data_IF_225854510095
#
_entry.id   IF_225854510095
#
_cell.length_a   1.000
_cell.length_b   1.000
_cell.length_c   1.000
_cell.angle_alpha   90.00
_cell.angle_beta   90.00
_cell.angle_gamma   90.00
#
_symmetry.space_group_name_H-M   'P 1'
#
loop_
_entity.id
_entity.type
_entity.pdbx_description
1 polymer ?
#
# COMPACT_ATOMS: atom_id res chain seq x y z
N UNK A 1 17.79 5.81 30.59
CA UNK A 1 18.02 7.26 29.22
C UNK A 1 16.80 7.78 29.42
N UNK A 2 17.34 9.63 29.14
CA UNK A 2 16.61 10.52 29.26
C UNK A 2 15.06 10.73 28.14
N UNK A 3 14.31 10.88 28.49
CA UNK A 3 13.24 11.13 27.45
C UNK A 3 13.29 12.93 27.79
N UNK A 4 13.54 13.90 26.31
CA UNK A 4 13.62 14.80 25.91
C UNK A 4 12.07 15.57 25.88
N UNK A 5 11.62 16.65 26.09
CA UNK A 5 10.48 17.30 25.44
C UNK A 5 10.08 17.59 23.34
N UNK A 6 9.22 17.08 23.48
CA UNK A 6 8.92 17.52 21.98
C UNK A 6 9.91 18.06 21.23
N UNK A 7 9.94 19.49 21.70
CA UNK A 7 10.59 20.68 20.66
C UNK A 7 12.62 20.35 20.91
N UNK A 8 12.32 19.58 21.86
CA UNK A 8 13.99 19.49 22.08
C UNK A 8 14.38 18.31 21.78
N UNK A 9 13.26 17.36 21.69
CA UNK A 9 14.06 16.21 20.37
C UNK A 9 14.16 16.52 18.75
N UNK A 10 13.05 17.80 18.03
CA UNK A 10 12.90 18.04 17.35
C UNK A 10 14.51 19.09 17.34
N UNK A 11 15.10 19.51 18.19
CA UNK A 11 16.23 20.40 18.15
C UNK A 11 17.55 20.10 17.09
N UNK A 12 17.50 18.85 16.99
CA UNK A 12 18.53 18.09 16.67
C UNK A 12 18.25 18.17 14.85
N UNK A 13 17.20 18.59 13.97
CA UNK A 13 16.65 19.03 12.56
C UNK A 13 17.51 20.25 12.43
N UNK A 14 17.90 20.56 11.19
CA UNK A 14 18.93 21.67 10.48
C UNK A 14 17.87 21.93 9.40
N UNK A 15 18.23 23.54 8.63
CA UNK A 15 17.49 23.45 7.54
C UNK A 15 18.41 22.88 6.37
N UNK A 16 17.84 22.75 5.24
CA UNK A 16 18.21 21.50 4.12
C UNK A 16 18.17 19.95 4.34
N UNK A 17 18.05 19.25 5.79
CA UNK A 17 17.72 18.67 5.79
C UNK A 17 16.49 17.54 5.41
N UNK A 18 16.43 16.60 4.83
CA UNK A 18 15.68 15.47 4.23
C UNK A 18 15.72 14.46 5.46
N UNK A 19 14.10 14.28 6.24
CA UNK A 19 12.93 13.87 6.97
C UNK A 19 12.55 12.64 6.18
N UNK A 20 12.65 11.19 6.97
CA UNK A 20 11.92 10.44 6.16
C UNK A 20 11.06 10.18 7.94
N UNK A 21 10.08 10.40 7.32
CA UNK A 21 8.69 10.05 8.48
C UNK A 21 8.20 8.51 8.47
N UNK A 22 8.04 8.07 9.90
CA UNK A 22 7.60 6.31 9.84
C UNK A 22 5.71 6.58 9.24
N UNK A 23 5.51 5.72 8.33
CA UNK A 23 4.27 5.60 7.88
C UNK A 23 2.81 4.71 8.44
N UNK A 24 1.71 4.81 7.44
CA UNK A 24 0.50 4.31 7.93
C UNK A 24 -0.18 4.91 8.92
N UNK A 25 -0.52 4.32 9.85
CA UNK A 25 -1.36 5.13 11.37
C UNK A 25 -0.36 5.06 12.27
N UNK A 26 0.57 5.05 12.27
CA UNK A 26 2.28 5.02 12.95
C UNK A 26 2.99 6.37 12.67
N UNK A 27 2.00 7.66 12.62
CA UNK A 27 2.82 8.68 11.97
C UNK A 27 2.96 9.28 13.19
N UNK A 28 5.13 9.76 13.82
CA UNK A 28 4.81 10.55 14.48
C UNK A 28 4.49 11.80 15.00
N UNK A 29 3.05 12.07 14.87
CA UNK A 29 2.44 13.66 14.91
C UNK A 29 2.44 14.30 15.97
N UNK A 30 3.02 13.89 17.46
CA UNK A 30 4.33 14.63 18.31
C UNK A 30 5.27 14.99 17.95
N UNK A 31 6.04 14.54 17.02
CA UNK A 31 7.35 15.29 16.14
C UNK A 31 7.51 16.07 15.48
N UNK A 32 5.92 15.75 14.47
CA UNK A 32 5.65 16.70 13.48
C UNK A 32 5.37 17.92 14.28
N UNK A 33 4.22 17.74 14.96
CA UNK A 33 3.67 18.94 15.34
C UNK A 33 5.36 20.38 16.02
N UNK A 34 5.92 19.36 16.52
CA UNK A 34 6.98 20.18 17.38
C UNK A 34 7.83 20.88 16.14
N UNK A 35 8.33 19.93 15.05
CA UNK A 35 9.27 20.74 13.92
C UNK A 35 8.24 21.66 13.20
N UNK A 36 6.74 21.64 13.53
CA UNK A 36 6.18 22.66 12.88
C UNK A 36 6.28 24.12 13.39
N UNK A 37 6.47 23.98 14.69
CA UNK A 37 6.69 24.88 15.92
C UNK A 37 8.10 25.81 14.87
N UNK A 38 9.21 25.41 14.42
CA UNK A 38 10.02 25.32 14.52
C UNK A 38 10.40 26.21 13.16
N UNK A 39 9.06 26.37 12.19
CA UNK A 39 9.05 27.00 11.32
C UNK A 39 9.55 28.26 11.01
N UNK A 40 9.80 28.88 11.90
CA UNK A 40 10.40 30.43 11.77
C UNK A 40 12.01 30.34 11.90
N UNK A 41 12.43 29.07 12.02
CA UNK A 41 14.30 28.89 12.59
C UNK A 41 14.55 27.99 11.22
N UNK A 42 13.76 27.05 10.49
CA UNK A 42 14.27 26.09 9.75
C UNK A 42 14.22 26.61 7.91
N UNK A 43 14.72 26.36 6.80
CA UNK A 43 14.54 26.22 5.71
C UNK A 43 14.66 25.38 5.08
N UNK A 44 14.09 25.11 4.26
CA UNK A 44 13.92 23.83 3.08
C UNK A 44 14.45 22.79 3.35
N UNK A 45 13.36 22.37 4.48
CA UNK A 45 13.42 21.03 5.04
C UNK A 45 12.64 20.06 4.02
N UNK A 46 13.29 18.50 3.86
CA UNK A 46 12.47 17.84 2.89
C UNK A 46 11.78 16.56 4.06
N UNK A 47 10.16 16.80 4.01
CA UNK A 47 9.50 16.07 4.83
C UNK A 47 9.41 14.67 3.73
N UNK A 48 9.57 13.62 4.04
CA UNK A 48 9.41 12.56 2.79
C UNK A 48 8.38 11.30 3.53
N UNK A 49 6.85 11.32 3.43
CA UNK A 49 6.30 10.22 3.67
C UNK A 49 5.95 9.31 2.67
N UNK A 50 5.60 7.74 3.08
CA UNK A 50 5.26 7.09 2.61
C UNK A 50 3.45 7.07 2.49
N UNK A 51 2.74 5.96 2.77
CA UNK A 51 1.73 5.48 3.01
C UNK A 51 1.32 5.90 4.24
N UNK A 52 0.75 6.74 4.34
CA UNK A 52 -0.01 7.29 6.16
C UNK A 52 -1.71 7.53 6.12
N UNK A 53 -1.70 7.50 7.02
CA UNK A 53 -3.44 7.44 7.63
C UNK A 53 -3.50 8.09 8.99
N UNK A 54 -4.05 9.60 8.99
CA UNK A 54 -4.50 10.05 9.84
C UNK A 54 -5.41 11.19 9.44
N UNK A 55 -6.56 11.31 11.27
CA UNK A 55 -7.20 12.21 11.07
C UNK A 55 -6.69 14.19 10.43
N UNK A 56 -5.86 14.02 11.10
CA UNK A 56 -5.56 15.22 11.04
C UNK A 56 -4.32 15.97 10.00
N UNK A 57 -4.39 16.98 9.33
CA UNK A 57 -3.79 16.91 7.84
C UNK A 57 -2.71 17.03 8.28
N UNK A 58 -1.24 16.74 7.42
CA UNK A 58 -0.01 17.33 7.40
C UNK A 58 0.42 18.63 8.38
N UNK A 59 1.10 18.78 9.61
CA UNK A 59 0.97 20.26 10.17
C UNK A 59 1.70 21.02 9.10
N UNK A 60 2.67 20.78 8.64
CA UNK A 60 4.17 20.92 8.02
C UNK A 60 3.70 21.30 6.48
N UNK A 61 3.00 21.03 6.15
CA UNK A 61 1.96 20.33 4.86
C UNK A 61 1.33 22.06 4.12
N UNK A 62 1.57 23.04 4.70
CA UNK A 62 0.87 24.92 4.84
C UNK A 62 1.47 25.41 3.73
N UNK A 63 0.72 26.50 3.02
CA UNK A 63 0.96 27.31 2.42
C UNK A 63 1.97 28.45 3.00
N UNK A 64 2.15 28.80 3.82
CA UNK A 64 2.15 29.72 4.75
C UNK A 64 3.98 29.00 5.63
N UNK A 65 4.13 27.75 4.98
CA UNK A 65 5.47 26.96 5.64
C UNK A 65 6.41 26.87 4.24
N UNK A 66 5.81 27.00 3.11
CA UNK A 66 6.78 26.22 2.04
C UNK A 66 8.27 26.75 1.85
N UNK A 67 8.71 27.92 2.68
CA UNK A 67 10.11 28.05 2.30
C UNK A 67 10.87 27.58 3.63
N UNK A 68 9.94 27.02 4.45
CA UNK A 68 10.63 26.07 5.66
C UNK A 68 10.49 24.38 5.56
N UNK A 69 9.18 24.23 4.66
CA UNK A 69 9.00 22.89 4.47
C UNK A 69 8.95 22.46 3.05
N UNK A 70 9.36 21.34 2.96
CA UNK A 70 9.30 20.65 1.24
C UNK A 70 8.32 19.59 1.43
N UNK A 71 7.28 19.53 1.69
CA UNK A 71 6.23 17.95 1.41
C UNK A 71 6.78 17.07 0.42
N UNK A 72 7.13 16.01 0.57
CA UNK A 72 7.22 14.92 -0.26
C UNK A 72 6.82 14.03 0.14
N UNK A 73 6.19 13.00 -0.76
CA UNK A 73 5.18 11.60 -0.87
C UNK A 73 6.06 10.77 -2.10
N UNK A 74 6.16 9.66 -1.46
CA UNK A 74 5.87 8.45 -2.55
C UNK A 74 4.76 7.82 -2.40
N UNK A 75 3.77 7.81 -1.89
CA UNK A 75 2.12 7.54 -2.11
C UNK A 75 1.30 8.26 -1.26
N UNK A 76 0.43 8.76 -2.38
CA UNK A 76 -0.09 10.39 -1.22
C UNK A 76 -1.02 10.02 -0.52
N UNK A 77 -0.88 10.30 0.94
CA UNK A 77 -1.62 9.88 1.94
C UNK A 77 -2.99 10.91 2.07
N UNK A 78 -3.86 10.13 2.91
CA UNK A 78 -5.17 10.84 2.79
C UNK A 78 -4.66 12.52 3.56
N UNK A 79 -4.21 12.42 4.59
CA UNK A 79 -3.58 14.01 5.23
C UNK A 79 -2.67 14.87 3.96
N UNK A 80 -2.31 14.50 3.51
CA UNK A 80 -1.65 15.64 2.01
C UNK A 80 -2.31 15.24 0.87
N UNK A 81 -3.82 15.46 0.79
CA UNK A 81 -4.30 15.21 -0.68
C UNK A 81 -4.73 16.88 -1.09
N UNK A 82 -5.13 17.75 0.30
CA UNK A 82 -4.95 19.06 -0.01
C UNK A 82 -4.12 19.79 -0.36
N UNK A 83 -2.91 19.84 0.78
CA UNK A 83 -1.94 19.74 0.07
C UNK A 83 -1.24 19.74 -1.38
N UNK A 84 -1.34 18.68 -1.95
CA UNK A 84 -1.27 18.27 -3.22
C UNK A 84 -2.36 19.27 -4.44
N UNK A 85 -2.92 19.35 -3.83
CA UNK A 85 -4.32 19.93 -4.49
C UNK A 85 -3.85 21.54 -5.08
N UNK A 86 -3.38 21.80 -3.83
CA UNK A 86 -2.73 23.01 -3.59
C UNK A 86 -1.58 23.05 -4.17
N UNK A 87 -0.33 22.50 -4.57
CA UNK A 87 0.61 22.57 -5.06
C UNK A 87 1.69 22.95 -3.64
N UNK A 88 1.25 22.72 -2.84
CA UNK A 88 2.23 22.64 -1.38
C UNK A 88 3.47 21.03 -1.34
N UNK A 89 2.53 20.20 -1.47
CA UNK A 89 3.12 18.76 -1.96
C UNK A 89 3.46 18.02 -2.97
N UNK A 90 4.66 17.44 -3.23
CA UNK A 90 4.95 17.04 -4.69
C UNK A 90 5.07 15.52 -3.97
N UNK A 91 5.01 14.51 -5.16
CA UNK A 91 5.25 13.22 -5.36
C UNK A 91 6.11 12.82 -6.33
N UNK A 92 7.45 11.74 -5.09
CA UNK A 92 8.51 11.22 -5.79
C UNK A 92 7.95 9.51 -6.49
N UNK A 93 7.71 9.69 -7.66
CA UNK A 93 7.50 8.66 -8.37
C UNK A 93 8.26 7.32 -8.37
N UNK A 94 8.00 5.96 -7.70
CA UNK A 94 8.83 4.91 -7.55
C UNK A 94 7.74 3.75 -7.29
N UNK A 95 8.31 2.24 -7.31
CA UNK A 95 7.57 1.22 -7.22
C UNK A 95 7.94 0.84 -5.45
N UNK A 96 7.01 0.94 -4.72
CA UNK A 96 7.35 0.90 -2.88
C UNK A 96 8.66 0.12 -2.82
N UNK A 97 8.63 -1.37 -3.35
CA UNK A 97 9.66 -2.15 -3.58
C UNK A 97 11.04 -1.61 -3.36
N UNK A 98 11.10 -0.10 -4.60
CA UNK A 98 12.45 0.10 -4.98
C UNK A 98 12.80 1.36 -4.27
N UNK A 99 12.25 2.22 -3.09
CA UNK A 99 12.19 2.78 -1.93
C UNK A 99 13.36 3.04 -1.68
N UNK A 100 13.14 1.42 -0.20
CA UNK A 100 14.89 1.52 0.40
C UNK A 100 16.38 1.45 -0.47
N UNK A 101 16.12 1.37 -1.88
CA UNK A 101 17.17 1.66 -2.87
C UNK A 101 17.37 2.49 -3.14
N UNK A 102 16.08 3.87 -3.21
CA UNK A 102 16.62 4.91 -3.27
C UNK A 102 17.50 5.53 -1.91
N UNK A 103 17.26 5.10 -0.81
CA UNK A 103 17.80 5.95 0.29
C UNK A 103 19.24 5.19 0.35
N UNK A 104 19.65 3.87 0.36
CA UNK A 104 20.60 2.81 0.67
C UNK A 104 21.68 3.51 -0.72
N UNK A 105 21.26 3.71 -1.68
CA UNK A 105 22.00 4.31 -2.95
C UNK A 105 22.36 5.76 -2.58
N UNK A 106 21.84 6.62 -1.84
CA UNK A 106 22.28 8.04 -1.95
C UNK A 106 21.07 8.65 -2.65
N UNK A 107 20.57 8.15 -3.50
CA UNK A 107 19.91 9.12 -4.64
C UNK A 107 19.04 10.24 -3.88
N UNK A 108 18.50 9.16 -2.71
CA UNK A 108 17.79 10.59 -1.94
C UNK A 108 17.95 10.36 -0.38
N UNK A 109 19.00 11.40 -0.82
CA UNK A 109 19.68 11.54 1.18
C UNK A 109 18.88 11.29 1.88
N UNK A 110 18.86 11.07 3.42
CA UNK A 110 18.21 11.10 4.46
C UNK A 110 19.20 11.09 5.61
N UNK A 111 18.62 12.68 6.06
CA UNK A 111 19.28 13.35 7.30
C UNK A 111 18.61 12.54 8.98
N UNK A 112 17.42 12.82 8.51
CA UNK A 112 16.96 12.56 9.86
C UNK A 112 15.92 11.44 9.45
N UNK A 113 15.51 10.55 10.59
CA UNK A 113 14.64 9.55 10.60
C UNK A 113 13.34 10.07 11.94
N UNK A 114 12.09 9.96 11.77
CA UNK A 114 11.37 10.37 12.06
C UNK A 114 10.25 8.95 12.58
N UNK A 115 10.56 8.38 13.98
CA UNK A 115 10.19 6.69 14.03
C UNK A 115 8.83 7.25 15.21
N UNK A 116 7.82 6.30 15.23
CA UNK A 116 7.11 6.20 16.35
C UNK A 116 6.75 4.73 16.94
N UNK A 117 7.85 4.35 17.89
CA UNK A 117 8.20 3.10 18.12
C UNK A 117 7.56 2.69 19.43
N UNK A 118 7.49 1.28 20.03
CA UNK A 118 7.11 1.01 21.52
C UNK A 118 8.37 1.21 22.54
N UNK A 119 7.79 0.85 23.68
CA UNK A 119 8.65 0.98 24.92
C UNK A 119 9.89 0.11 24.29
N UNK A 120 11.07 0.41 25.16
CA UNK A 120 12.03 -0.11 25.06
C UNK A 120 11.88 -1.45 26.06
N UNK A 121 12.58 -2.70 25.81
CA UNK A 121 12.17 -3.77 26.35
C UNK A 121 13.82 -3.76 27.62
N UNK A 122 13.53 -4.99 28.20
CA UNK A 122 14.73 -4.86 29.13
C UNK A 122 15.92 -5.05 28.54
N UNK A 123 16.34 -5.10 27.23
CA UNK A 123 17.64 -5.12 26.18
C UNK A 123 17.95 -3.76 25.84
N UNK A 124 16.31 -3.12 25.79
CA UNK A 124 17.11 -1.81 25.10
C UNK A 124 16.23 -1.71 23.75
N UNK A 125 15.68 -2.54 23.10
CA UNK A 125 14.88 -2.43 21.94
C UNK A 125 13.85 -2.16 21.74
N UNK A 126 13.16 -0.91 20.82
CA UNK A 126 12.18 -0.60 20.59
C UNK A 126 11.78 -1.47 19.19
N UNK A 127 10.66 -1.99 19.06
CA UNK A 127 9.92 -2.22 17.85
C UNK A 127 9.02 -1.09 16.93
N UNK A 128 9.61 -0.79 15.61
CA UNK A 128 8.29 -0.12 14.90
C UNK A 128 7.25 -0.56 14.92
N UNK A 129 6.30 -1.64 15.52
CA UNK A 129 5.16 -1.85 15.55
C UNK A 129 4.54 -2.53 14.43
N UNK A 130 3.56 -1.33 14.16
CA UNK A 130 3.18 -2.01 13.01
C UNK A 130 3.20 -1.22 11.65
N UNK A 131 3.98 -0.39 11.53
CA UNK A 131 4.84 0.12 10.13
C UNK A 131 6.28 -0.07 10.01
N UNK A 132 6.78 -1.00 9.65
CA UNK A 132 7.75 -1.22 9.26
C UNK A 132 8.19 -0.16 7.43
N UNK A 133 7.59 -0.31 6.72
CA UNK A 133 7.67 0.11 5.44
C UNK A 133 8.79 0.67 5.07
N UNK A 134 8.84 1.67 4.65
CA UNK A 134 9.85 3.00 4.19
C UNK A 134 10.60 3.22 4.95
N UNK A 135 10.40 2.78 6.74
CA UNK A 135 10.40 3.66 7.82
C UNK A 135 11.90 2.99 8.54
N UNK A 136 11.73 1.76 7.94
CA UNK A 136 13.31 0.84 8.54
C UNK A 136 14.56 1.36 7.86
N UNK A 137 14.79 1.09 6.63
CA UNK A 137 15.60 1.92 5.22
C UNK A 137 15.76 3.29 5.93
N UNK A 138 14.69 4.41 5.88
CA UNK A 138 15.29 5.91 6.13
C UNK A 138 15.90 5.60 7.55
N UNK A 139 15.33 5.27 8.80
CA UNK A 139 16.08 5.46 9.82
C UNK A 139 17.78 4.14 9.61
N UNK A 140 17.62 3.39 9.36
CA UNK A 140 19.48 2.81 8.88
C UNK A 140 19.96 3.54 8.27
N UNK A 141 19.50 4.87 6.75
CA UNK A 141 20.26 5.31 6.67
C UNK A 141 20.54 6.72 6.80
N UNK A 142 19.47 6.86 7.83
CA UNK A 142 19.43 8.23 8.51
C UNK A 142 20.74 8.73 9.11
N UNK A 143 21.83 9.99 9.21
CA UNK A 143 22.58 10.58 10.15
C UNK A 143 22.16 10.84 11.76
N UNK A 144 20.97 10.96 11.70
CA UNK A 144 20.01 11.14 13.05
C UNK A 144 18.90 10.62 12.95
N UNK A 145 18.95 9.49 14.08
CA UNK A 145 17.27 8.85 14.49
C UNK A 145 16.38 9.95 15.58
N UNK A 146 15.46 10.16 15.53
CA UNK A 146 14.54 10.70 16.73
C UNK A 146 13.13 9.76 16.76
N UNK A 147 13.04 9.35 17.98
CA UNK A 147 11.80 8.30 18.31
C UNK A 147 10.91 9.02 18.98
N UNK A 148 9.40 9.59 18.75
CA UNK A 148 8.32 9.57 19.37
C UNK A 148 8.08 7.82 20.25
N UNK A 149 8.28 7.60 21.28
CA UNK A 149 8.17 6.64 22.36
C UNK A 149 6.56 6.29 22.86
N UNK A 150 6.21 5.33 22.11
CA UNK A 150 4.21 5.22 22.59
C UNK A 150 4.14 3.67 23.46
N UNK A 151 3.46 3.58 24.52
CA UNK A 151 2.90 2.84 24.91
C UNK A 151 2.28 1.65 24.50
N UNK A 152 1.44 2.80 23.44
CA UNK A 152 0.23 2.30 22.61
C UNK A 152 0.71 1.57 21.71
N UNK A 153 2.34 1.40 20.99
CA UNK A 153 2.37 0.54 19.70
C UNK A 153 3.18 -0.88 20.53
N UNK A 154 2.48 -1.50 19.53
CA UNK A 154 2.55 -3.30 19.79
C UNK A 154 3.89 -3.40 19.49
N UNK A 155 4.64 -4.75 19.89
CA UNK A 155 5.97 -5.22 19.77
C UNK A 155 5.72 -6.39 18.77
N UNK A 156 5.82 -6.13 17.85
CA UNK A 156 5.93 -6.82 16.68
C UNK A 156 7.17 -7.85 16.25
N UNK A 157 7.63 -8.80 15.42
CA UNK A 157 8.17 -9.76 15.19
C UNK A 157 8.70 -9.32 13.81
N UNK A 158 10.07 -9.51 13.40
CA UNK A 158 10.92 -9.17 12.17
C UNK A 158 12.02 -8.61 12.48
N UNK A 159 12.80 -7.82 11.68
CA UNK A 159 14.08 -7.14 11.43
C UNK A 159 13.77 -5.45 11.93
N UNK A 160 12.75 -4.70 12.22
CA UNK A 160 12.19 -3.79 12.31
C UNK A 160 11.85 -3.43 13.74
N UNK A 161 13.34 -3.33 14.70
CA UNK A 161 13.70 -3.26 15.81
C UNK A 161 14.98 -2.36 15.85
N UNK A 162 15.08 -0.96 16.72
CA UNK A 162 16.08 -0.34 16.43
C UNK A 162 16.49 -0.78 18.57
N UNK A 163 17.67 -0.43 18.50
CA UNK A 163 18.29 -0.30 19.82
C UNK A 163 18.05 0.92 20.31
N UNK A 164 18.16 1.88 21.77
CA UNK A 164 18.42 3.15 22.20
C UNK A 164 19.31 3.61 21.77
N UNK A 165 20.37 2.68 21.65
CA UNK A 165 21.71 3.77 21.68
C UNK A 165 21.79 4.00 20.27
N UNK A 166 21.16 3.61 19.18
CA UNK A 166 21.08 3.95 17.82
C UNK A 166 20.22 5.52 17.23
N UNK A 167 19.32 5.41 18.91
CA UNK A 167 18.30 7.05 18.77
C UNK A 167 19.14 8.07 19.35
N UNK A 168 18.80 9.06 18.55
CA UNK A 168 19.94 10.15 19.03
C UNK A 168 19.16 11.36 19.96
N UNK A 169 17.95 11.19 19.91
CA UNK A 169 16.46 11.91 20.65
C UNK A 169 15.40 11.09 20.80
N UNK A 170 14.98 10.98 22.17
CA UNK A 170 13.54 10.31 22.39
C UNK A 170 12.53 11.11 23.27
N UNK A 171 11.15 10.98 22.88
CA UNK A 171 10.27 11.91 23.58
C UNK A 171 9.22 11.15 23.71
N UNK A 172 8.62 11.58 24.79
CA UNK A 172 7.19 10.30 24.80
C UNK A 172 6.16 11.40 24.07
N UNK A 173 5.23 10.07 23.76
CA UNK A 173 4.17 10.64 23.04
C UNK A 173 3.00 9.04 22.43
N UNK A 174 2.31 9.22 24.17
CA UNK A 174 1.44 8.07 24.38
C UNK A 174 0.20 8.52 23.73
N UNK A 175 -0.03 8.21 22.39
CA UNK A 175 -1.30 8.41 21.70
C UNK A 175 -1.82 7.26 21.17
N UNK A 176 -3.22 7.02 21.32
CA UNK A 176 -3.58 5.68 20.51
C UNK A 176 -3.89 5.70 19.10
N UNK A 177 -2.95 4.44 18.83
CA UNK A 177 -2.65 3.97 17.40
C UNK A 177 -4.36 4.26 16.63
N UNK A 178 -4.33 5.14 15.60
CA UNK A 178 -5.44 5.28 14.81
C UNK A 178 -5.80 3.92 14.02
N UNK A 179 -6.96 3.70 14.51
CA UNK A 179 -7.98 2.62 13.97
C UNK A 179 -8.23 2.75 12.64
N UNK A 180 -8.54 1.83 11.48
CA UNK A 180 -8.59 1.87 10.40
C UNK A 180 -10.11 0.91 10.06
N UNK A 181 -11.52 1.01 9.73
CA UNK A 181 -12.72 0.55 9.98
C UNK A 181 -12.54 -0.40 8.64
N UNK A 182 -12.58 -1.72 8.99
CA UNK A 182 -12.81 -2.87 8.33
C UNK A 182 -14.54 -2.37 7.49
N UNK A 183 -14.23 -2.15 5.92
CA UNK A 183 -15.47 -1.28 5.16
C UNK A 183 -16.43 -2.75 5.02
N UNK A 184 -17.26 -2.50 5.39
CA UNK A 184 -18.68 -3.77 4.60
C UNK A 184 -18.57 -4.12 3.20
N UNK A 185 -18.48 -4.76 2.76
CA UNK A 185 -18.28 -4.79 1.11
C UNK A 185 -19.83 -4.75 0.49
N UNK A 186 -20.39 -3.93 -0.32
CA UNK A 186 -21.45 -3.54 -0.77
C UNK A 186 -21.78 -4.86 -1.69
N UNK A 187 -23.04 -5.10 -2.34
CA UNK A 187 -23.39 -5.87 -3.07
C UNK A 187 -22.61 -6.11 -4.26
N UNK A 188 -22.69 -5.27 -5.05
CA UNK A 188 -21.28 -5.14 -6.23
C UNK A 188 -19.85 -5.86 -6.09
N UNK A 189 -19.32 -5.22 -4.76
CA UNK A 189 -18.21 -5.81 -4.01
C UNK A 189 -18.25 -7.42 -3.76
N UNK A 190 -19.31 -7.51 -3.20
CA UNK A 190 -19.23 -9.06 -3.01
C UNK A 190 -19.36 -9.83 -4.40
N UNK A 191 -19.82 -9.58 -4.95
CA UNK A 191 -20.18 -10.30 -6.49
C UNK A 191 -18.74 -10.28 -7.27
N UNK A 192 -17.80 -9.53 -6.94
CA UNK A 192 -16.60 -9.24 -7.35
C UNK A 192 -15.71 -10.08 -6.75
N UNK A 193 -15.99 -9.83 -5.56
CA UNK A 193 -15.29 -11.07 -4.43
C UNK A 193 -15.30 -12.59 -4.61
N UNK A 194 -16.82 -12.78 -4.62
CA UNK A 194 -16.90 -14.35 -5.37
C UNK A 194 -16.18 -14.52 -6.22
N UNK A 195 -16.09 -14.10 -7.53
CA UNK A 195 -15.73 -14.53 -8.84
C UNK A 195 -14.26 -14.15 -8.57
N UNK A 196 -13.44 -13.76 -7.96
CA UNK A 196 -12.07 -13.77 -7.54
C UNK A 196 -12.12 -15.07 -6.63
N UNK A 197 -12.39 -15.12 -5.39
CA UNK A 197 -12.24 -16.35 -4.90
C UNK A 197 -12.44 -17.86 -5.16
N UNK A 198 -13.55 -17.88 -5.92
CA UNK A 198 -13.52 -18.82 -7.34
C UNK A 198 -12.47 -19.45 -7.77
N UNK A 199 -11.57 -18.43 -7.87
CA UNK A 199 -10.20 -18.57 -8.86
C UNK A 199 -9.11 -18.92 -8.14
N UNK A 200 -8.91 -18.79 -6.72
CA UNK A 200 -8.13 -18.82 -5.62
C UNK A 200 -8.15 -20.58 -5.05
N UNK A 201 -6.89 -21.25 -5.61
CA UNK A 201 -7.13 -22.69 -4.58
C UNK A 201 -6.79 -22.66 -3.28
N UNK A 202 -6.87 -23.94 -2.58
CA UNK A 202 -6.46 -24.21 -1.75
C UNK A 202 -4.60 -23.99 -1.45
N UNK A 203 -4.06 -23.93 -0.40
CA UNK A 203 -2.70 -23.47 -0.58
C UNK A 203 -2.29 -22.49 -1.02
N UNK A 204 -3.09 -21.88 -1.80
CA UNK A 204 -2.62 -20.33 -1.95
C UNK A 204 -1.66 -19.23 -1.37
N UNK A 205 -0.86 -18.51 -1.49
CA UNK A 205 -0.68 -17.50 -0.88
C UNK A 205 -0.81 -16.46 -1.21
N UNK A 206 -1.28 -15.53 -0.29
CA UNK A 206 -2.00 -14.29 -0.90
C UNK A 206 -1.23 -12.84 -0.32
N UNK A 207 -1.31 -12.08 -1.52
CA UNK A 207 -1.25 -10.90 -1.30
C UNK A 207 -2.94 -9.94 -1.79
N UNK A 208 -3.38 -9.21 -0.32
CA UNK A 208 -4.66 -8.64 -0.53
C UNK A 208 -4.37 -7.20 0.08
N UNK A 209 -4.93 -6.39 -1.08
CA UNK A 209 -5.10 -4.75 -0.54
C UNK A 209 -6.18 -4.71 0.32
N UNK A 210 -6.43 -2.90 0.31
CA UNK A 210 -7.09 -2.41 1.67
C UNK A 210 -8.33 -1.89 0.76
N UNK A 211 -9.73 -2.19 1.06
CA UNK A 211 -10.47 -1.78 0.46
C UNK A 211 -11.84 -2.46 0.82
N UNK A 212 -13.11 -2.08 -0.24
CA UNK A 212 -13.93 -2.94 0.11
C UNK A 212 -14.37 -4.32 -0.70
N UNK A 213 -13.74 -4.03 -1.95
CA UNK A 213 -13.46 -5.50 -2.53
C UNK A 213 -12.42 -6.64 -2.09
N UNK A 214 -11.34 -6.00 -1.73
CA UNK A 214 -10.35 -6.73 -0.98
C UNK A 214 -11.14 -7.58 0.04
N UNK A 215 -11.40 -7.09 0.83
CA UNK A 215 -12.29 -7.44 2.31
C UNK A 215 -13.49 -8.39 1.46
N UNK A 216 -14.32 -7.90 0.53
CA UNK A 216 -15.22 -9.39 -0.51
C UNK A 216 -14.74 -10.60 -0.55
N UNK A 217 -13.30 -10.39 -1.09
CA UNK A 217 -12.70 -11.50 -1.27
C UNK A 217 -12.20 -12.43 -0.33
N UNK A 218 -11.36 -12.23 0.95
CA UNK A 218 -11.63 -12.18 2.16
C UNK A 218 -12.73 -13.20 3.10
N UNK A 219 -13.70 -12.54 2.69
CA UNK A 219 -15.10 -13.04 3.38
C UNK A 219 -15.23 -14.36 2.77
N UNK A 220 -15.28 -14.19 1.39
CA UNK A 220 -15.83 -15.20 0.53
C UNK A 220 -14.44 -17.16 0.45
N UNK A 221 -13.50 -16.41 1.11
CA UNK A 221 -12.18 -17.36 1.35
C UNK A 221 -12.52 -18.30 2.20
N UNK A 222 -13.91 -18.28 3.34
CA UNK A 222 -14.10 -19.24 4.32
C UNK A 222 -14.03 -20.53 4.77
N UNK A 223 -14.12 -21.59 3.34
CA UNK A 223 -13.88 -22.91 2.88
C UNK A 223 -12.78 -23.36 2.10
N UNK A 224 -11.72 -22.12 2.24
CA UNK A 224 -10.57 -22.70 1.50
C UNK A 224 -9.37 -23.28 2.71
N UNK A 225 -8.68 -24.12 2.44
CA UNK A 225 -7.27 -24.67 3.14
C UNK A 225 -6.01 -23.84 3.00
N UNK A 226 -4.97 -23.82 4.12
CA UNK A 226 -4.13 -24.06 4.01
C UNK A 226 -3.34 -22.72 3.24
N UNK A 227 -4.33 -21.72 2.94
CA UNK A 227 -4.00 -20.29 3.20
C UNK A 227 -2.56 -19.64 3.37
N UNK A 228 -1.71 -19.17 2.76
CA UNK A 228 -1.02 -18.34 3.24
C UNK A 228 -0.93 -16.72 3.00
N UNK A 229 -0.47 -16.04 4.16
CA UNK A 229 -0.42 -14.47 3.88
C UNK A 229 0.88 -13.89 3.71
N UNK A 230 1.33 -13.27 2.45
CA UNK A 230 2.66 -12.16 1.85
C UNK A 230 2.22 -11.36 1.19
N UNK A 231 1.97 -10.25 2.51
CA UNK A 231 0.88 -8.91 1.36
C UNK A 231 1.73 -7.86 2.12
N UNK A 232 1.43 -7.04 1.67
CA UNK A 232 1.84 -5.08 2.24
C UNK A 232 1.59 -4.75 3.20
N UNK A 233 0.24 -4.79 3.01
CA UNK A 233 -0.90 -4.63 4.70
C UNK A 233 -1.19 -5.53 5.19
N UNK A 234 -1.32 -5.79 5.97
CA UNK A 234 -2.31 -6.73 7.14
C UNK A 234 -3.53 -5.79 8.05
N UNK A 235 -4.51 -6.65 7.30
CA UNK A 235 -5.54 -6.03 7.96
C UNK A 235 -6.52 -6.81 8.66
N UNK A 236 -7.59 -6.29 9.43
CA UNK A 236 -8.49 -6.87 10.21
C UNK A 236 -9.45 -7.72 9.47
N UNK A 237 -9.75 -7.93 8.41
CA UNK A 237 -10.31 -9.04 7.61
C UNK A 237 -9.65 -10.56 7.58
N UNK A 238 -8.10 -10.51 7.46
CA UNK A 238 -7.83 -11.69 7.28
C UNK A 238 -7.66 -12.56 8.75
N UNK A 239 -8.09 -11.80 9.74
CA UNK A 239 -7.53 -12.29 11.33
C UNK A 239 -8.83 -13.45 11.48
N UNK A 240 -10.02 -13.42 11.34
CA UNK A 240 -10.97 -14.61 10.89
C UNK A 240 -10.30 -15.63 10.53
N UNK A 241 -9.91 -15.63 9.37
CA UNK A 241 -9.39 -16.24 8.93
C UNK A 241 -8.52 -17.40 9.05
N UNK A 242 -6.99 -16.58 9.91
CA UNK A 242 -5.93 -16.93 10.74
C UNK A 242 -6.48 -17.42 12.16
N UNK A 243 -7.86 -17.26 12.57
CA UNK A 243 -7.98 -17.66 13.87
C UNK A 243 -8.90 -19.31 13.62
N UNK A 244 -9.47 -19.14 12.43
CA UNK A 244 -10.31 -20.68 12.24
C UNK A 244 -9.17 -21.67 11.66
N UNK A 245 -7.72 -21.05 11.37
CA UNK A 245 -6.81 -21.94 10.90
C UNK A 245 -6.83 -22.19 9.30
N UNK A 246 -7.61 -21.34 8.73
CA UNK A 246 -7.98 -21.27 6.85
C UNK A 246 -6.35 -20.57 6.86
N UNK A 247 -5.85 -19.71 7.13
CA UNK A 247 -4.82 -19.14 6.84
C UNK A 247 -3.97 -19.87 8.05
N UNK A 248 -2.98 -20.36 7.80
CA UNK A 248 -2.18 -21.19 8.66
C UNK A 248 -0.74 -21.22 7.75
N UNK A 249 -0.39 -20.66 7.08
CA UNK A 249 1.06 -20.60 6.28
C UNK A 249 1.69 -22.16 6.15
N UNK A 250 1.18 -22.86 5.99
CA UNK A 250 2.25 -24.05 6.14
C UNK A 250 2.63 -23.91 4.59
N UNK A 251 2.27 -23.96 3.65
CA UNK A 251 2.58 -24.08 2.29
C UNK A 251 3.29 -23.26 1.96
N UNK A 252 3.51 -22.06 2.65
CA UNK A 252 4.40 -20.93 1.93
C UNK A 252 6.15 -21.14 2.29
N UNK A 253 6.84 -21.00 1.28
CA UNK A 253 8.07 -20.96 0.99
C UNK A 253 8.59 -20.28 1.62
N UNK A 254 8.36 -18.42 2.22
CA UNK A 254 9.47 -17.54 2.42
C UNK A 254 8.25 -17.28 3.99
N UNK A 255 8.71 -17.89 4.89
CA UNK A 255 8.00 -17.69 6.39
C UNK A 255 7.06 -18.28 6.53
N UNK A 256 7.30 -20.04 6.95
CA UNK A 256 6.47 -20.89 6.46
C UNK A 256 6.02 -20.53 8.20
N UNK A 257 4.58 -20.68 7.84
CA UNK A 257 3.75 -21.00 9.38
C UNK A 257 3.87 -19.73 9.65
N UNK A 258 3.80 -18.67 9.16
CA UNK A 258 3.93 -17.15 9.60
C UNK A 258 3.56 -16.24 8.19
N UNK A 259 2.32 -14.57 9.20
CA UNK A 259 1.80 -14.70 8.67
C UNK A 259 3.05 -13.15 7.66
N UNK A 260 3.11 -12.80 6.91
CA UNK A 260 4.63 -11.59 6.26
C UNK A 260 3.40 -10.58 5.59
N UNK A 261 3.87 -9.37 6.06
CA UNK A 261 3.49 -8.13 5.78
C UNK A 261 4.80 -7.11 5.92
N UNK A 262 4.28 -5.50 5.82
CA UNK A 262 5.30 -4.19 5.85
C UNK A 262 5.04 -3.45 6.70
N UNK A 263 3.83 -3.34 6.91
CA UNK A 263 2.62 -2.11 7.62
C UNK A 263 1.15 -3.09 7.63
N UNK A 264 0.46 -2.83 9.00
CA UNK A 264 -0.98 -2.96 9.60
C UNK A 264 -1.54 -2.28 9.31
N UNK A 265 -3.32 -2.43 8.85
CA UNK A 265 -4.22 -1.00 8.73
C UNK A 265 -5.49 -1.77 9.31
N UNK A 266 -5.82 -1.62 10.62
CA UNK A 266 -6.63 -2.58 11.16
C UNK A 266 -7.29 -1.18 12.56
N UNK A 267 -7.99 -2.48 13.29
CA UNK A 267 -8.82 -2.22 14.81
C UNK A 267 -7.64 -2.00 15.68
N UNK A 268 -8.00 -1.11 16.92
CA UNK A 268 -7.24 -2.03 18.16
C UNK A 268 -7.37 -3.72 18.37
N UNK A 269 -7.96 -4.18 18.13
CA UNK A 269 -8.39 -5.91 18.33
C UNK A 269 -7.18 -6.27 17.36
N UNK A 270 -6.68 -6.24 16.75
CA UNK A 270 -5.98 -6.22 15.37
C UNK A 270 -4.60 -6.12 15.83
N UNK A 271 -4.18 -5.01 16.17
CA UNK A 271 -2.67 -4.38 16.65
C UNK A 271 -2.32 -5.37 18.46
N UNK A 272 -3.59 -5.18 19.10
CA UNK A 272 -3.51 -6.21 20.47
C UNK A 272 -3.16 -7.97 19.99
N UNK A 273 -3.61 -8.23 19.12
CA UNK A 273 -3.60 -9.45 18.66
C UNK A 273 -2.08 -9.58 18.22
N UNK A 274 -1.63 -8.92 17.50
CA UNK A 274 -0.08 -8.59 17.29
C UNK A 274 0.75 -8.60 18.39
N UNK A 275 0.55 -7.95 19.05
CA UNK A 275 1.82 -7.54 20.21
C UNK A 275 2.32 -9.16 20.66
N UNK A 276 3.56 -9.07 20.68
CA UNK A 276 4.10 -10.44 21.22
C UNK A 276 3.59 -11.03 20.30
N UNK A 277 3.22 -11.98 19.45
CA UNK A 277 2.63 -12.63 18.57
C UNK A 277 3.74 -13.36 17.40
N UNK A 278 4.26 -14.51 17.66
CA UNK A 278 5.48 -14.37 16.82
C UNK A 278 4.65 -15.19 15.21
N UNK A 279 3.52 -15.30 15.17
CA UNK A 279 2.63 -15.83 14.02
C UNK A 279 2.83 -14.72 13.09
N UNK A 280 2.92 -13.29 13.36
CA UNK A 280 3.39 -12.42 12.48
C UNK A 280 4.56 -11.85 12.14
N UNK A 281 5.13 -11.66 11.52
CA UNK A 281 6.40 -10.96 10.67
C UNK A 281 5.62 -9.70 10.06
N UNK A 282 6.93 -8.38 10.53
CA UNK A 282 6.65 -7.32 9.77
C UNK A 282 8.19 -7.38 9.07
N UNK A 283 8.28 -7.05 7.74
CA UNK A 283 9.89 -6.59 7.45
C UNK A 283 9.63 -5.61 6.54
N UNK A 284 11.06 -4.69 6.16
CA UNK A 284 11.08 -3.63 5.17
C UNK A 284 10.44 -4.09 3.90
N UNK A 285 9.82 -3.19 3.14
CA UNK A 285 9.04 -3.24 2.04
C UNK A 285 10.34 -3.56 0.69
N UNK A 286 11.57 -3.41 0.69
CA UNK A 286 12.59 -3.73 0.10
C UNK A 286 12.52 -5.68 -0.13
N UNK A 287 12.08 -6.34 1.32
CA UNK A 287 11.77 -7.89 1.23
C UNK A 287 10.57 -7.85 0.98
N UNK A 288 9.58 -7.57 1.74
CA UNK A 288 8.08 -7.87 1.32
C UNK A 288 7.76 -7.82 -0.04
N UNK A 289 8.01 -6.69 -0.58
CA UNK A 289 7.20 -6.40 -1.94
C UNK A 289 8.60 -7.00 -3.31
N UNK A 290 9.51 -7.34 -2.80
CA UNK A 290 10.77 -7.84 -3.64
C UNK A 290 9.85 -9.24 -4.68
N UNK A 291 9.95 -8.93 -5.87
CA UNK A 291 9.14 -9.75 -6.59
C UNK A 291 10.15 -11.43 -6.95
N UNK A 292 11.24 -11.29 -6.46
CA UNK A 292 12.16 -12.27 -6.19
C UNK A 292 11.63 -13.53 -5.14
N UNK A 293 10.99 -12.92 -4.02
CA UNK A 293 10.59 -13.44 -2.51
C UNK A 293 9.34 -13.92 -3.15
N UNK A 294 8.33 -12.67 -3.82
CA UNK A 294 7.00 -13.13 -3.58
C UNK A 294 6.94 -14.37 -4.80
N UNK A 295 7.73 -14.66 -5.94
CA UNK A 295 7.76 -15.31 -7.05
C UNK A 295 8.30 -17.23 -6.20
N UNK A 296 8.81 -16.80 -5.01
CA UNK A 296 9.23 -18.56 -4.10
C UNK A 296 7.67 -19.02 -3.09
N UNK A 297 6.75 -18.60 -3.10
CA UNK A 297 5.72 -18.84 -2.58
C UNK A 297 4.60 -19.11 -3.89
N UNK A 298 4.48 -21.02 -3.79
CA UNK A 298 3.19 -21.25 -5.00
C UNK A 298 1.99 -20.65 -4.56
N UNK A 299 1.47 -21.10 -5.93
CA UNK A 299 -0.24 -20.15 -6.38
C UNK A 299 -0.06 -18.51 -5.66
N UNK A 300 0.83 -17.57 -5.62
CA UNK A 300 0.73 -16.55 -5.08
C UNK A 300 -0.21 -15.64 -6.08
N UNK A 301 -1.01 -14.97 -5.00
CA UNK A 301 -2.50 -14.76 -5.56
C UNK A 301 -2.35 -13.12 -5.56
N UNK A 302 -2.29 -12.33 -6.22
CA UNK A 302 -1.90 -10.82 -6.02
C UNK A 302 -3.11 -10.06 -6.65
N UNK A 303 -4.04 -9.24 -5.40
CA UNK A 303 -5.26 -8.99 -5.84
C UNK A 303 -5.09 -7.63 -5.64
N UNK A 304 -5.37 -7.11 -6.45
CA UNK A 304 -5.42 -5.29 -6.53
C UNK A 304 -6.69 -3.99 -7.22
N UNK A 305 -7.18 -3.34 -6.97
CA UNK A 305 -7.85 -2.76 -7.25
C UNK A 305 -7.25 -1.42 -8.34
N UNK A 306 -8.30 -0.98 -9.70
CA UNK A 306 -8.13 0.13 -10.18
C UNK A 306 -8.97 1.17 -10.55
N UNK A 307 -8.50 2.40 -10.81
CA UNK A 307 -9.43 3.37 -11.28
C UNK A 307 -10.03 3.03 -12.52
N UNK A 308 -9.39 2.60 -13.65
CA UNK A 308 -9.96 2.24 -14.98
C UNK A 308 -9.06 1.59 -15.84
N UNK A 309 -9.52 0.59 -16.90
CA UNK A 309 -8.87 -0.24 -17.26
C UNK A 309 -9.38 0.35 -18.70
N UNK A 310 -8.11 0.52 -19.73
CA UNK A 310 -8.57 0.51 -21.16
C UNK A 310 -9.30 -1.01 -21.70
N UNK A 311 -9.62 -0.28 -23.26
CA UNK A 311 -9.66 -2.19 -24.45
C UNK A 311 -8.51 -3.27 -24.33
N UNK A 312 -7.69 -2.55 -24.04
CA UNK A 312 -5.91 -2.89 -24.49
C UNK A 312 -5.70 -3.78 -23.03
N UNK A 313 -5.91 -3.38 -22.01
CA UNK A 313 -5.76 -3.61 -20.88
C UNK A 313 -4.51 -2.73 -20.29
N UNK A 314 -4.79 -1.97 -20.45
CA UNK A 314 -3.65 -1.02 -19.73
C UNK A 314 -4.99 -0.01 -18.42
N UNK A 315 -4.13 -0.32 -17.06
CA UNK A 315 -4.67 0.01 -16.00
C UNK A 315 -4.06 1.31 -15.25
N UNK A 316 -4.84 2.47 -14.52
CA UNK A 316 -4.75 3.31 -13.89
C UNK A 316 -5.42 2.44 -12.33
N UNK A 317 -4.40 3.27 -11.68
CA UNK A 317 -4.37 2.83 -10.40
C UNK A 317 -4.40 4.24 -9.35
N UNK A 318 -3.65 5.16 -9.60
CA UNK A 318 -2.85 6.08 -9.08
C UNK A 318 -3.58 7.92 -9.04
N UNK A 319 -4.59 8.04 -10.58
CA UNK A 319 -4.52 9.43 -10.87
C UNK A 319 -5.89 9.21 -11.56
N UNK A 320 -6.39 10.23 -11.59
CA UNK A 320 -8.16 10.40 -11.87
C UNK A 320 -7.56 11.68 -13.14
N UNK A 321 -6.86 11.15 -14.31
CA UNK A 321 -6.72 12.24 -15.66
C UNK A 321 -5.53 12.63 -14.92
N UNK A 322 -5.39 13.94 -14.93
CA UNK A 322 -3.83 14.88 -14.59
C UNK A 322 -3.42 14.71 -12.66
N UNK A 323 -5.18 14.26 -12.26
CA UNK A 323 -4.71 14.18 -11.03
C UNK A 323 -4.35 13.27 -9.71
N UNK A 324 -3.40 13.13 -9.64
CA UNK A 324 -2.50 12.09 -8.78
C UNK A 324 -3.61 11.71 -6.86
N UNK A 325 -4.07 11.03 -7.37
CA UNK A 325 -4.65 10.95 -5.69
C UNK A 325 -3.80 9.45 -5.02
N UNK A 326 -3.05 8.44 -5.53
CA UNK A 326 -2.45 8.11 -4.51
C UNK A 326 -1.02 7.88 -5.09
N UNK A 327 -0.19 6.66 -4.99
CA UNK A 327 0.45 6.04 -5.42
C UNK A 327 0.93 4.86 -6.38
N UNK A 328 1.79 4.24 -6.60
CA UNK A 328 1.75 2.60 -7.46
C UNK A 328 1.57 2.04 -6.00
N UNK A 329 2.49 2.41 -5.16
CA UNK A 329 2.76 0.84 -3.20
C UNK A 329 2.98 -0.05 -4.01
N UNK A 330 2.57 -0.87 -3.73
CA UNK A 330 3.20 -2.46 -4.28
C UNK A 330 2.19 -3.38 -5.24
N UNK A 331 1.81 -2.72 -5.77
CA UNK A 331 0.93 -3.17 -6.79
C UNK A 331 1.74 -3.74 -8.00
N UNK A 332 2.54 -3.30 -8.67
CA UNK A 332 3.28 -3.28 -9.56
C UNK A 332 4.03 -4.82 -8.97
N UNK A 333 4.79 -4.59 -7.91
CA UNK A 333 5.64 -5.50 -7.16
C UNK A 333 5.18 -6.77 -7.32
N UNK A 334 3.97 -7.13 -6.44
CA UNK A 334 3.17 -8.48 -6.39
C UNK A 334 2.85 -8.55 -7.35
N UNK A 335 2.12 -7.95 -8.70
CA UNK A 335 1.59 -8.35 -10.02
C UNK A 335 2.75 -8.61 -10.59
N UNK A 336 3.90 -8.67 -10.32
CA UNK A 336 5.09 -8.85 -10.78
C UNK A 336 5.65 -10.48 -10.49
N UNK A 337 5.93 -10.51 -9.13
CA UNK A 337 6.17 -11.60 -8.29
C UNK A 337 5.01 -12.98 -8.48
N UNK A 338 3.84 -12.40 -8.64
CA UNK A 338 2.86 -13.32 -8.29
C UNK A 338 2.72 -14.03 -10.11
N UNK A 339 2.96 -13.19 -11.27
CA UNK A 339 2.74 -13.71 -12.21
C UNK A 339 4.09 -14.18 -11.95
N UNK A 340 5.02 -14.33 -11.76
CA UNK A 340 6.63 -15.34 -11.92
C UNK A 340 5.88 -16.37 -11.24
N UNK A 341 5.59 -16.57 -10.16
CA UNK A 341 5.07 -17.76 -9.66
C UNK A 341 4.19 -18.93 -9.88
N UNK A 342 4.93 -20.43 -9.54
CA UNK A 342 4.58 -21.43 -10.22
C UNK A 342 2.87 -21.56 -9.74
N UNK A 343 1.93 -21.33 -10.43
CA UNK A 343 0.23 -21.45 -9.99
C UNK A 343 -0.57 -20.27 -9.52
N UNK A 344 0.43 -19.16 -9.83
CA UNK A 344 0.42 -17.41 -9.71
C UNK A 344 -0.56 -16.68 -10.75
N UNK A 345 -1.33 -16.01 -9.89
CA UNK A 345 -2.59 -14.87 -10.35
C UNK A 345 -2.37 -13.73 -9.69
N UNK A 346 -2.99 -13.25 -11.09
CA UNK A 346 -2.47 -11.36 -10.98
C UNK A 346 -4.33 -11.01 -11.31
N UNK A 347 -4.95 -10.52 -9.93
CA UNK A 347 -5.85 -10.18 -10.06
C UNK A 347 -6.02 -8.23 -10.26
N UNK A 348 -7.05 -7.89 -11.06
CA UNK A 348 -7.59 -6.32 -10.94
C UNK A 348 -8.91 -6.29 -10.66
N UNK A 349 -9.24 -5.60 -9.80
CA UNK A 349 -10.64 -5.70 -9.44
C UNK A 349 -10.90 -4.08 -9.44
N UNK A 350 -12.71 -4.08 -10.01
CA UNK A 350 -13.52 -2.57 -10.00
C UNK A 350 -14.30 -2.59 -10.21
N UNK A 351 -15.77 -1.74 -9.56
CA UNK A 351 -17.32 -1.80 -10.48
C UNK A 351 -16.71 -1.52 -11.40
N UNK A 352 -17.57 -1.97 -12.41
CA UNK A 352 -17.80 -1.21 -13.96
C UNK A 352 -18.59 -0.10 -13.99
N UNK A 353 -19.01 0.72 -13.10
CA UNK A 353 -19.44 2.69 -12.93
C UNK A 353 -18.93 2.70 -11.49
N UNK A 354 -18.81 3.74 -11.88
CA UNK A 354 -18.65 4.85 -10.88
C UNK A 354 -19.83 5.29 -9.86
N UNK A 355 -19.45 5.61 -8.84
CA UNK A 355 -21.07 6.33 -8.60
C UNK A 355 -21.95 7.59 -9.03
N UNK A 356 -20.62 8.15 -9.84
CA UNK A 356 -21.56 8.99 -10.44
C UNK A 356 -21.80 8.73 -12.23
N UNK A 357 -22.06 7.04 -12.58
CA UNK A 357 -22.49 6.89 -13.41
C UNK A 357 -21.33 6.73 -14.91
N UNK A 358 -20.41 6.81 -14.24
CA UNK A 358 -19.40 6.03 -15.34
C UNK A 358 -18.75 5.48 -15.38
N UNK A 359 -17.93 4.79 -16.91
CA UNK A 359 -17.62 3.56 -17.21
C UNK A 359 -16.35 3.44 -16.65
N UNK A 360 -16.42 2.16 -15.69
CA UNK A 360 -14.24 2.34 -15.38
C UNK A 360 -13.88 1.53 -16.51
N UNK A 361 -14.61 0.77 -17.20
CA UNK A 361 -13.73 0.08 -18.14
C UNK A 361 -14.29 1.05 -19.24
N UNK A 362 -13.16 1.47 -20.17
CA UNK A 362 -13.02 2.55 -21.21
C UNK A 362 -12.18 2.62 -22.61
N UNK A 363 -12.80 2.92 -23.24
CA UNK A 363 -12.16 3.07 -24.88
C UNK A 363 -10.62 2.85 -24.73
N UNK A 364 -10.33 4.05 -23.89
CA UNK A 364 -8.46 4.79 -23.67
C UNK A 364 -8.54 5.64 -22.70
N UNK A 365 -7.42 5.07 -21.50
CA UNK A 365 -7.65 5.92 -20.00
C UNK A 365 -7.51 7.29 -20.68
N UNK A 366 -8.04 8.24 -19.29
CA UNK A 366 -8.45 9.32 -19.48
C UNK A 366 -7.44 9.95 -20.01
N UNK A 367 -7.35 11.60 -20.80
CA UNK A 367 -6.14 12.07 -20.87
C UNK A 367 -5.31 12.05 -19.64
N UNK A 368 -4.09 12.32 -19.45
CA UNK A 368 -3.15 12.12 -17.89
C UNK A 368 -2.77 11.00 -17.16
N UNK A 369 -4.14 10.42 -17.45
CA UNK A 369 -3.72 9.16 -16.24
C UNK A 369 -2.80 8.26 -16.54
N UNK A 370 -2.30 8.16 -15.42
CA UNK A 370 -0.81 6.88 -15.32
C UNK A 370 -1.30 5.81 -15.76
N UNK A 371 -0.44 4.80 -16.33
CA UNK A 371 -0.36 3.22 -16.56
C UNK A 371 0.37 2.59 -15.47
N UNK A 372 -0.04 2.21 -14.23
CA UNK A 372 0.04 1.07 -12.98
C UNK A 372 0.52 -0.10 -13.72
N UNK A 373 -0.52 -0.75 -14.30
CA UNK A 373 0.23 -1.94 -14.72
C UNK A 373 -0.09 -2.15 -16.33
N UNK A 374 0.75 -2.66 -16.91
CA UNK A 374 0.94 -2.47 -18.29
C UNK A 374 -0.01 -3.38 -18.73
N UNK A 375 -0.49 -3.21 -20.33
CA UNK A 375 -1.05 -4.50 -20.67
C UNK A 375 -0.65 -6.01 -20.62
N UNK A 376 1.04 -5.77 -20.45
CA UNK A 376 1.74 -6.64 -21.23
C UNK A 376 1.74 -7.83 -19.55
N UNK A 377 1.68 -7.36 -18.08
CA UNK A 377 0.88 -7.61 -17.18
C UNK A 377 0.01 -8.07 -16.77
N UNK A 378 -1.01 -7.15 -17.69
CA UNK A 378 -2.71 -7.94 -16.87
C UNK A 378 -3.09 -9.37 -17.17
N UNK A 379 -3.49 -9.70 -16.31
CA UNK A 379 -4.02 -10.94 -16.82
C UNK A 379 -5.48 -11.14 -16.25
N UNK A 380 -5.87 -11.28 -14.87
CA UNK A 380 -7.54 -11.18 -14.71
C UNK A 380 -7.98 -10.14 -14.30
N UNK A 381 -8.87 -9.49 -15.20
CA UNK A 381 -9.74 -8.23 -14.33
C UNK A 381 -11.04 -8.67 -14.20
N UNK A 382 -11.93 -8.24 -13.04
CA UNK A 382 -12.95 -8.43 -12.50
C UNK A 382 -13.43 -7.64 -11.95
N UNK A 383 -15.05 -7.89 -12.63
CA UNK A 383 -16.44 -6.36 -12.51
C UNK A 383 -17.37 -7.13 -11.75
N UNK A 384 -18.57 -6.68 -11.10
CA UNK A 384 -19.76 -7.35 -10.71
C UNK A 384 -20.64 -8.36 -12.23
N UNK A 385 -20.22 -8.02 -13.21
CA UNK A 385 -20.75 -8.91 -14.53
C UNK A 385 -20.04 -9.83 -14.89
N UNK A 386 -18.54 -9.98 -13.85
CA UNK A 386 -17.84 -11.11 -14.04
C UNK A 386 -16.46 -11.13 -14.36
N UNK A 387 -15.63 -12.23 -14.70
CA UNK A 387 -14.02 -12.21 -14.84
C UNK A 387 -13.49 -12.62 -15.85
N UNK A 388 -12.53 -12.35 -16.81
CA UNK A 388 -11.99 -12.31 -17.70
C UNK A 388 -10.40 -11.94 -17.48
N UNK A 389 -9.66 -13.07 -18.59
CA UNK A 389 -8.35 -13.47 -18.52
C UNK A 389 -7.79 -12.75 -19.74
N UNK A 390 -6.96 -12.20 -19.70
CA UNK A 390 -6.56 -11.52 -20.73
C UNK A 390 -5.24 -12.08 -21.00
N UNK A 391 -3.95 -12.26 -20.18
CA UNK A 391 -3.01 -13.33 -20.96
C UNK A 391 -3.27 -13.98 -22.15
N UNK A 392 -2.22 -13.71 -23.07
CA UNK A 392 -1.86 -14.34 -24.71
C UNK A 392 -3.36 -13.89 -25.41
N UNK A 393 -4.57 -13.31 -25.21
CA UNK A 393 -5.52 -12.58 -25.91
C UNK A 393 -4.53 -11.53 -26.77
N UNK A 394 -4.91 -11.84 -27.88
CA UNK A 394 -4.77 -10.69 -29.27
C UNK A 394 -5.77 -9.43 -28.68
N UNK A 395 -4.88 -8.15 -29.16
CA UNK A 395 -5.84 -6.75 -28.54
C UNK A 395 -7.55 -6.71 -29.33
N UNK A 396 -7.19 -7.53 -30.00
CA UNK A 396 -9.08 -7.38 -30.35
C UNK A 396 -10.01 -8.17 -29.44
N UNK A 397 -9.31 -9.27 -29.16
CA UNK A 397 -9.96 -10.28 -28.34
C UNK A 397 -10.06 -9.80 -26.85
N UNK A 398 -8.79 -9.25 -26.47
CA UNK A 398 -9.07 -7.95 -25.09
C UNK A 398 -10.11 -7.20 -24.77
N UNK A 399 -9.93 -6.28 -26.29
CA UNK A 399 -11.15 -5.79 -26.38
C UNK A 399 -12.72 -6.13 -25.97
N UNK A 400 -13.06 -7.29 -26.55
CA UNK A 400 -14.51 -8.31 -27.13
C UNK A 400 -14.50 -8.43 -25.13
N UNK A 401 -13.89 -9.21 -24.81
CA UNK A 401 -13.45 -9.95 -23.31
C UNK A 401 -13.70 -8.33 -22.18
N UNK A 402 -13.18 -7.33 -22.33
CA UNK A 402 -13.04 -6.23 -21.66
C UNK A 402 -14.96 -6.41 -21.47
N UNK A 403 -15.43 -5.77 -22.93
CA UNK A 403 -16.77 -5.18 -23.13
C UNK A 403 -17.49 -6.08 -22.11
N UNK A 404 -17.31 -7.14 -22.33
CA UNK A 404 -18.38 -8.34 -21.79
C UNK A 404 -18.41 -8.27 -20.19
N UNK A 405 -17.83 -7.55 -19.52
CA UNK A 405 -17.84 -7.36 -18.13
C UNK A 405 -18.18 -5.73 -18.14
N UNK A 406 -18.37 -5.14 -19.15
CA UNK A 406 -18.92 -4.03 -18.49
C UNK A 406 -19.85 -3.38 -18.30
N UNK A 407 -20.44 -2.96 -17.88
CA UNK A 407 -21.87 -2.16 -17.41
C UNK A 407 -22.50 -2.43 -18.82
N UNK A 408 -23.97 -2.97 -18.77
CA UNK A 408 -24.65 -3.16 -20.08
C UNK A 408 -25.02 -1.98 -20.65
N UNK A 409 -25.41 -0.91 -20.48
CA UNK A 409 -25.26 0.13 -20.33
C UNK A 409 -24.16 1.00 -21.86
N UNK A 410 -22.87 0.44 -21.55
CA UNK A 410 -21.81 1.29 -22.06
C UNK A 410 -21.71 0.26 -23.45
N UNK A 411 -21.70 -0.79 -23.40
CA UNK A 411 -21.35 -1.74 -24.07
C UNK A 411 -21.18 -1.61 -25.92
N UNK A 412 -22.26 -0.91 -26.07
CA UNK A 412 -22.73 -0.80 -27.40
C UNK A 412 -21.58 0.25 -27.63
N UNK A 413 -21.54 1.27 -27.07
CA UNK A 413 -20.33 2.29 -27.14
C UNK A 413 -19.13 2.38 -27.22
N UNK A 414 -18.35 1.06 -26.33
CA UNK A 414 -16.97 0.55 -26.49
C UNK A 414 -17.16 -0.75 -27.32
N UNK A 415 -18.08 -1.24 -27.96
CA UNK A 415 -17.61 -1.61 -29.04
C UNK A 415 -17.71 -0.68 -30.51
N UNK A 416 -18.22 0.31 -30.56
CA UNK A 416 -17.66 1.18 -31.62
C UNK A 416 -16.66 1.62 -31.68
N UNK A 417 -16.29 2.23 -30.56
CA UNK A 417 -15.24 2.28 -30.29
C UNK A 417 -13.91 1.51 -31.05
N UNK A 418 -13.84 0.29 -30.16
CA UNK A 418 -13.59 -0.93 -30.71
C UNK A 418 -13.13 -1.35 -32.21
N UNK A 419 -14.32 -1.05 -32.77
CA UNK A 419 -14.31 -0.75 -33.93
C UNK A 419 -13.37 -0.04 -34.78
N UNK A 420 -13.63 0.89 -34.44
CA UNK A 420 -12.89 2.42 -35.08
C UNK A 420 -11.19 1.83 -34.75
N UNK A 421 -11.19 1.21 -33.33
CA UNK A 421 -9.62 1.18 -32.78
C UNK A 421 -8.96 0.02 -33.57
N UNK A 422 -9.91 -1.33 -34.13
CA UNK A 422 -9.42 -2.33 -34.84
C UNK A 422 -9.61 -2.91 -35.92
N UNK A 423 -10.59 -2.16 -36.34
CA UNK A 423 -11.27 -2.38 -37.51
C UNK A 423 -11.91 -3.80 -37.91
N UNK A 424 -11.63 -4.39 -38.74
CA UNK A 424 -12.20 -5.43 -39.49
C UNK A 424 -11.89 -6.62 -38.17
N UNK A 425 -10.62 -7.17 -37.58
CA UNK A 425 -10.29 -8.17 -37.04
C UNK A 425 -11.00 -7.56 -35.51
N UNK A 426 -12.12 -7.00 -35.09
CA UNK A 426 -12.71 -6.72 -33.87
C UNK A 426 -13.84 -7.63 -34.16
N UNK A 427 -14.97 -6.87 -35.91
CA UNK A 427 -15.84 -7.45 -36.42
C UNK A 427 -16.15 -8.93 -36.74
N UNK A 428 -14.94 -9.84 -37.10
CA UNK A 428 -14.58 -11.09 -37.43
C UNK A 428 -14.94 -11.88 -35.89
N UNK A 429 -14.83 -11.17 -34.82
CA UNK A 429 -14.84 -12.32 -33.71
C UNK A 429 -15.83 -12.52 -33.00
N UNK A 430 -16.51 -14.37 -33.20
CA UNK A 430 -17.65 -14.18 -32.70
C UNK A 430 -18.03 -14.46 -31.56
#
# INVERSE_FOLDING_TARGET
MQYLSPIEAVGFVKSGDTIVVQGSTSIPMVLLRALTERAGELRDVKVISGFGIHPEEAPYAKKELMDSFRALNIFVPNNLRQAMREGVADTIPCFLGEVPFLFRSGQVPVDVAFLNVSEPDENGYCSYGISADIAFSGAECAKTVIAQVNKYMPRTFGDPVIHVSQIAAMCRGDEPLIEVPTPVPSEIETRIGNFIANEIPDGATLQIGVGGIPNAVINALGNHQHLGLHTEAITDGVLPLIQKGIIDNSLKKIYPGKSLGSLVLGSKHLYEYMDNNPEFVIRDVAFTNDPQNIRQNPKAMAINSAIEVDLTGQICADSIGETIISGVGGQHDFMYGASLSEGGKCFIALPSMTSKGQSKIVANLAPGAGVVTTRFQAQYIATEHGIVYLRNLPLAERAKALISIADPSVREDLERAAVKRFGIGFLRLR
#
